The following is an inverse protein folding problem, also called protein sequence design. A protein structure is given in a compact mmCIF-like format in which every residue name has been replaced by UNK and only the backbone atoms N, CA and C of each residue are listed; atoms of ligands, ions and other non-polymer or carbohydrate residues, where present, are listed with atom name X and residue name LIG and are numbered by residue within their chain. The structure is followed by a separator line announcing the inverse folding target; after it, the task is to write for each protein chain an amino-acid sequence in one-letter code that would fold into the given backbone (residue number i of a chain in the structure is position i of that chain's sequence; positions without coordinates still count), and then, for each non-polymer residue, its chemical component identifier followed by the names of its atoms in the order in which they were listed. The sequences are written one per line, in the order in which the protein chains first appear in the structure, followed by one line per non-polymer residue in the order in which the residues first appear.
data_IF_187112253605
#
_entry.id   IF_187112253605
#
_cell.length_a   1.000
_cell.length_b   1.000
_cell.length_c   1.000
_cell.angle_alpha   90.00
_cell.angle_beta   90.00
_cell.angle_gamma   90.00
#
_symmetry.space_group_name_H-M   'P 1'
#
loop_
_entity.id
_entity.type
_entity.pdbx_description
1 polymer ?
#
# COMPACT_ATOMS: atom_id res chain seq x y z
N UNK A 1 3.71 -16.57 -4.54
CA UNK A 1 4.46 -15.84 -4.67
C UNK A 1 5.62 -15.37 -3.45
N UNK A 2 6.05 -14.77 -2.94
CA UNK A 2 7.10 -14.52 -1.57
C UNK A 2 7.18 -12.60 -1.56
N UNK A 3 6.55 -12.05 -2.10
CA UNK A 3 6.57 -10.50 -2.05
C UNK A 3 6.61 -10.11 -1.32
N UNK A 4 6.06 -10.18 -0.07
CA UNK A 4 5.92 -9.77 1.47
C UNK A 4 7.32 -9.95 1.64
N UNK A 5 8.06 -10.88 1.87
CA UNK A 5 9.49 -10.85 2.56
C UNK A 5 10.63 -10.21 1.48
N UNK A 6 10.09 -10.02 0.18
CA UNK A 6 11.03 -9.49 -0.74
C UNK A 6 10.75 -7.79 0.02
N UNK A 7 9.43 -7.55 -0.40
CA UNK A 7 9.29 -5.97 0.09
C UNK A 7 9.76 -5.79 1.34
N UNK A 8 9.92 -6.26 2.80
CA UNK A 8 10.07 -5.95 3.99
C UNK A 8 11.72 -6.29 3.85
N UNK A 9 12.71 -6.78 3.22
CA UNK A 9 13.45 -6.85 2.76
C UNK A 9 13.98 -5.45 1.92
N UNK A 10 13.31 -4.94 1.02
CA UNK A 10 13.81 -4.12 0.61
C UNK A 10 13.29 -2.59 1.68
N UNK A 11 12.54 -2.70 1.80
CA UNK A 11 12.59 -2.11 3.59
C UNK A 11 13.60 -1.36 4.28
N UNK A 12 14.27 -2.48 4.75
CA UNK A 12 15.18 -2.72 5.51
C UNK A 12 16.29 -2.55 4.87
N UNK A 13 16.65 -2.22 3.43
CA UNK A 13 18.17 -2.10 3.09
C UNK A 13 17.76 -0.17 2.51
N UNK A 14 16.42 -0.01 2.68
CA UNK A 14 16.53 1.70 2.44
C UNK A 14 16.64 2.74 3.57
N UNK A 15 17.10 3.55 3.12
CA UNK A 15 17.10 4.98 3.71
C UNK A 15 15.79 4.72 4.80
N UNK A 16 16.22 4.91 5.86
CA UNK A 16 15.52 5.33 7.22
C UNK A 16 14.07 6.07 6.94
N UNK A 17 14.47 7.17 6.58
CA UNK A 17 13.17 7.98 5.91
C UNK A 17 12.55 7.98 4.93
N UNK A 18 12.88 6.76 4.15
CA UNK A 18 11.70 6.19 2.83
C UNK A 18 11.47 5.33 2.88
N UNK A 19 11.56 4.34 4.61
CA UNK A 19 10.46 2.86 4.71
C UNK A 19 9.16 3.59 5.30
N UNK A 20 8.40 4.43 5.55
CA UNK A 20 7.18 5.49 5.63
C UNK A 20 6.52 4.97 4.34
N UNK A 21 7.53 5.34 3.16
CA UNK A 21 7.00 5.62 1.88
C UNK A 21 6.37 4.31 1.09
N UNK A 22 6.60 3.13 1.59
CA UNK A 22 6.22 1.72 1.06
C UNK A 22 5.14 1.76 1.31
N UNK A 23 4.83 0.41 0.89
CA UNK A 23 3.55 0.02 0.43
C UNK A 23 3.08 -0.84 1.67
N UNK A 24 1.61 -0.45 2.44
CA UNK A 24 1.12 -0.77 3.41
C UNK A 24 0.52 -2.35 3.18
N UNK A 25 1.41 -3.28 2.70
CA UNK A 25 1.65 -4.22 2.06
C UNK A 25 0.71 -5.41 3.11
N UNK A 26 0.71 -5.49 4.57
CA UNK A 26 0.45 -6.46 5.10
C UNK A 26 -1.11 -6.13 5.47
N UNK A 27 -1.29 -4.64 5.34
CA UNK A 27 -2.99 -4.06 5.82
C UNK A 27 -3.58 -4.72 4.77
N UNK A 28 -3.41 -3.75 3.04
CA UNK A 28 -4.20 -3.83 2.04
C UNK A 28 -3.96 -5.55 2.04
N UNK A 29 -3.07 -6.61 2.35
CA UNK A 29 -3.04 -8.32 2.01
C UNK A 29 -4.55 -8.20 3.38
N UNK A 30 -4.24 -7.89 4.62
CA UNK A 30 -5.41 -8.16 5.33
C UNK A 30 -6.73 -8.06 4.97
N UNK A 31 -7.21 -6.95 4.22
CA UNK A 31 -8.33 -6.17 3.60
C UNK A 31 -8.71 -7.36 2.51
N UNK A 32 -7.97 -7.66 1.36
CA UNK A 32 -8.14 -8.72 0.72
C UNK A 32 -8.81 -9.86 0.86
N UNK A 33 -8.02 -10.25 1.79
CA UNK A 33 -8.24 -11.77 2.61
C UNK A 33 -9.54 -11.41 3.03
N UNK A 34 -10.40 -10.21 3.81
CA UNK A 34 -11.80 -10.38 4.24
C UNK A 34 -12.55 -9.98 3.34
N UNK A 35 -12.04 -9.44 1.77
CA UNK A 35 -12.89 -9.33 0.68
C UNK A 35 -13.27 -11.22 0.43
N UNK A 36 -12.04 -11.53 0.46
CA UNK A 36 -12.04 -12.65 -0.83
C UNK A 36 -13.07 -13.78 0.56
N UNK A 37 -12.78 -13.73 1.85
CA UNK A 37 -13.71 -14.74 2.51
C UNK A 37 -14.97 -14.44 3.09
N UNK A 38 -15.23 -13.40 2.79
CA UNK A 38 -17.06 -12.53 2.39
C UNK A 38 -18.26 -13.18 2.09
N UNK A 39 -17.82 -13.81 0.70
CA UNK A 39 -18.88 -14.58 0.07
C UNK A 39 -19.35 -15.90 0.91
N UNK A 40 -18.60 -16.32 1.14
CA UNK A 40 -18.65 -17.79 2.09
C UNK A 40 -19.65 -17.36 3.36
N UNK A 41 -19.95 -16.17 3.66
CA UNK A 41 -20.34 -15.97 5.05
C UNK A 41 -21.85 -15.58 5.10
N UNK A 42 -22.82 -15.97 4.20
CA UNK A 42 -23.88 -15.01 4.16
C UNK A 42 -24.94 -14.70 5.00
N UNK A 43 -24.46 -13.19 5.15
CA UNK A 43 -25.60 -12.26 5.81
C UNK A 43 -25.24 -10.53 6.06
N UNK A 44 -23.94 -10.24 5.26
CA UNK A 44 -23.48 -8.83 5.35
C UNK A 44 -22.84 -8.27 3.96
N UNK A 45 -24.02 -8.12 3.27
CA UNK A 45 -23.69 -6.84 2.04
C UNK A 45 -23.34 -5.72 2.09
N UNK A 46 -23.81 -5.39 3.73
CA UNK A 46 -23.29 -3.83 4.43
C UNK A 46 -22.05 -3.59 4.61
N UNK A 47 -21.20 -4.96 5.42
CA UNK A 47 -19.71 -5.14 5.97
C UNK A 47 -18.32 -5.28 5.02
N UNK A 48 -19.31 -5.75 3.38
CA UNK A 48 -18.64 -5.98 2.57
C UNK A 48 -18.05 -5.09 1.71
N UNK A 49 -19.45 -3.78 1.74
CA UNK A 49 -18.87 -2.53 1.31
C UNK A 49 -18.06 -1.78 2.28
N UNK A 50 -18.33 -2.00 3.39
CA UNK A 50 -17.46 -1.19 3.90
C UNK A 50 -16.04 -1.97 4.58
N UNK A 51 -15.46 -3.11 4.10
CA UNK A 51 -14.36 -3.73 3.92
C UNK A 51 -13.71 -3.31 2.78
N UNK A 52 -14.64 -3.45 1.69
CA UNK A 52 -14.25 -2.60 0.49
C UNK A 52 -13.83 -0.91 -0.09
N UNK A 53 -14.50 -0.34 0.90
CA UNK A 53 -14.52 0.95 0.32
C UNK A 53 -12.76 1.05 1.77
N UNK A 54 -12.73 0.40 2.85
CA UNK A 54 -11.55 0.60 3.25
C UNK A 54 -10.43 0.58 2.41
N UNK A 55 -10.23 -0.99 1.55
CA UNK A 55 -9.04 -1.20 1.13
C UNK A 55 -8.80 -0.07 -0.11
N UNK A 56 -9.87 0.31 -0.56
CA UNK A 56 -10.08 1.54 -1.72
C UNK A 56 -9.32 2.73 -0.89
N UNK A 57 -9.95 2.94 0.19
CA UNK A 57 -9.40 4.20 0.87
C UNK A 57 -7.94 4.23 1.09
N UNK A 58 -7.60 2.71 1.55
CA UNK A 58 -5.78 2.76 2.13
C UNK A 58 -5.09 2.37 0.66
N UNK A 59 -5.39 2.24 -0.29
CA UNK A 59 -4.57 1.90 -1.22
C UNK A 59 -4.88 3.42 -2.48
N UNK A 60 -5.68 3.73 -2.31
CA UNK A 60 -5.57 5.28 -3.18
C UNK A 60 -4.45 6.11 -1.97
N UNK A 61 -4.63 6.35 -0.88
CA UNK A 61 -3.56 6.85 0.16
C UNK A 61 -2.83 6.42 -0.02
N UNK A 62 -2.11 4.89 -0.52
CA UNK A 62 -0.83 4.51 -0.51
C UNK A 62 -0.34 5.43 -1.95
N UNK A 63 -0.77 5.30 -3.11
CA UNK A 63 -0.75 5.42 -4.42
C UNK A 63 -0.32 6.70 -4.16
N UNK A 64 -1.05 8.28 -3.54
CA UNK A 64 -0.67 9.48 -3.54
C UNK A 64 0.62 9.33 -2.53
N UNK A 65 0.47 8.63 -1.62
CA UNK A 65 2.16 8.92 -0.83
C UNK A 65 3.07 8.50 -1.71
N UNK A 66 3.06 7.24 -2.83
CA UNK A 66 4.35 7.27 -3.88
C UNK A 66 4.36 7.79 -4.96
N UNK A 67 3.41 8.65 -5.18
CA UNK A 67 3.18 9.45 -6.44
C UNK A 67 4.24 10.71 -5.78
N UNK A 68 3.42 11.49 -4.35
CA UNK A 68 4.16 12.65 -4.01
C UNK A 68 5.71 12.12 -3.78
N UNK A 69 6.34 10.87 -3.31
CA UNK A 69 7.79 10.60 -3.11
C UNK A 69 8.41 10.51 -3.88
N UNK A 70 7.64 9.70 -5.22
CA UNK A 70 8.58 10.09 -6.54
C UNK A 70 9.14 11.80 -6.82
N UNK A 71 7.59 12.17 -7.33
CA UNK A 71 7.77 13.26 -7.80
C UNK A 71 8.96 14.47 -7.23
N UNK A 72 8.87 14.44 -5.83
CA UNK A 72 9.68 15.17 -4.96
C UNK A 72 11.45 14.46 -5.26
N UNK A 73 11.73 13.19 -4.94
CA UNK A 73 12.77 12.69 -5.35
C UNK A 73 13.17 12.62 -7.20
N UNK A 74 12.58 12.81 -8.08
CA UNK A 74 12.37 13.51 -9.38
C UNK A 74 13.01 14.74 -9.62
N UNK A 75 12.22 16.04 -9.46
CA UNK A 75 12.74 17.43 -8.60
C UNK A 75 13.94 17.19 -7.70
N UNK A 76 14.46 16.78 -7.06
CA UNK A 76 15.43 16.69 -6.60
C UNK A 76 17.16 16.21 -7.23
N UNK A 77 16.79 15.49 -8.18
CA UNK A 77 17.46 15.06 -8.83
C UNK A 77 17.85 15.80 -10.36
N UNK A 78 16.80 16.23 -10.83
CA UNK A 78 16.54 17.09 -11.97
C UNK A 78 17.76 18.60 -11.13
N UNK A 79 17.08 18.88 -10.15
CA UNK A 79 17.51 20.38 -9.60
C UNK A 79 19.78 20.03 -9.46
N UNK A 80 19.86 18.44 -8.99
CA UNK A 80 20.99 18.06 -8.99
C UNK A 80 21.90 18.19 -10.07
N UNK A 81 21.34 17.91 -11.05
CA UNK A 81 21.92 17.08 -12.60
C UNK A 81 21.91 18.03 -13.95
N UNK A 82 21.05 19.16 -13.54
CA UNK A 82 21.06 20.73 -14.08
C UNK A 82 21.85 21.79 -13.71
#
# INVERSE_FOLDING_TARGET
MKFGKRLKQQIQESLPEWRDKYLSYKELKKLVRLISEAPTLLNGSFEYGKTENEFMCLLNNDIDKFNGFFMEKEEDFIIRHM
#
